data_IF_646120824514
#
_entry.id   IF_646120824514
#
_cell.length_a   1.000
_cell.length_b   1.000
_cell.length_c   1.000
_cell.angle_alpha   90.00
_cell.angle_beta   90.00
_cell.angle_gamma   90.00
#
_symmetry.space_group_name_H-M   'P 1'
#
loop_
_entity.id
_entity.type
_entity.pdbx_description
1 polymer ?
#
# COMPACT_ATOMS: atom_id res chain seq x y z
N UNK A 1 27.28 84.22 -23.74
CA UNK A 1 26.33 84.83 -24.45
C UNK A 1 25.38 83.10 -25.56
N UNK A 2 23.97 83.22 -24.97
CA UNK A 2 22.69 82.03 -25.71
C UNK A 2 23.76 81.78 -27.20
N UNK A 3 23.14 81.04 -28.15
CA UNK A 3 22.91 80.35 -29.60
C UNK A 3 22.93 79.09 -29.12
N UNK A 4 21.59 78.29 -29.45
CA UNK A 4 21.10 77.70 -30.47
C UNK A 4 21.70 77.26 -31.78
N UNK A 5 21.78 75.76 -31.52
CA UNK A 5 21.48 75.10 -32.44
C UNK A 5 21.41 73.52 -32.67
N UNK A 6 20.31 72.81 -33.12
CA UNK A 6 19.99 71.67 -33.54
C UNK A 6 20.88 70.62 -33.56
N UNK A 7 20.11 69.32 -33.27
CA UNK A 7 20.77 68.10 -33.32
C UNK A 7 19.60 67.27 -33.08
N UNK A 8 18.75 66.53 -34.12
CA UNK A 8 17.73 65.57 -34.06
C UNK A 8 17.96 63.97 -33.26
N UNK A 9 17.49 63.74 -32.19
CA UNK A 9 17.45 62.34 -32.08
C UNK A 9 16.80 61.74 -31.72
N UNK A 10 15.30 61.38 -32.51
CA UNK A 10 13.77 60.23 -32.26
C UNK A 10 14.33 59.00 -31.72
N UNK A 11 14.21 59.01 -30.23
CA UNK A 11 14.15 57.62 -30.25
C UNK A 11 13.00 57.14 -29.04
N UNK A 12 12.02 56.21 -29.18
CA UNK A 12 11.07 56.36 -28.58
C UNK A 12 11.04 54.80 -27.11
N UNK A 13 10.77 54.87 -26.26
CA UNK A 13 10.24 53.73 -25.49
C UNK A 13 8.84 54.08 -24.76
N UNK A 14 8.05 53.61 -24.73
CA UNK A 14 6.32 53.73 -24.35
C UNK A 14 7.25 52.78 -23.08
N UNK A 15 6.45 53.65 -22.27
CA UNK A 15 6.11 52.35 -20.57
C UNK A 15 5.04 53.05 -19.90
N UNK A 16 3.83 52.40 -20.66
CA UNK A 16 2.66 53.08 -19.85
C UNK A 16 2.52 51.88 -19.05
N UNK A 17 2.42 52.86 -17.45
CA UNK A 17 1.99 52.16 -16.45
C UNK A 17 0.40 51.15 -15.71
N UNK A 18 0.15 49.46 -15.96
CA UNK A 18 -0.81 49.90 -15.63
C UNK A 18 -1.19 49.62 -14.34
N UNK A 19 -2.66 50.72 -13.70
CA UNK A 19 -2.99 50.12 -12.27
C UNK A 19 -3.62 49.09 -12.34
N UNK A 20 -3.84 48.69 -11.13
CA UNK A 20 -4.74 47.84 -10.42
C UNK A 20 -5.75 47.04 -11.21
N UNK A 21 -6.69 45.57 -11.35
CA UNK A 21 -7.96 45.50 -11.12
C UNK A 21 -7.63 43.85 -11.25
N UNK A 22 -7.13 42.71 -10.40
CA UNK A 22 -7.46 41.39 -10.44
C UNK A 22 -7.39 40.76 -9.25
N UNK A 23 -8.91 41.02 -8.49
CA UNK A 23 -9.56 40.29 -7.73
C UNK A 23 -10.97 39.57 -8.46
N UNK A 24 -11.04 38.79 -9.22
CA UNK A 24 -11.67 37.82 -9.98
C UNK A 24 -11.41 36.34 -9.26
N UNK A 25 -12.17 35.58 -8.65
CA UNK A 25 -12.31 34.61 -8.05
C UNK A 25 -12.38 33.64 -9.48
N UNK A 26 -11.68 32.44 -9.66
CA UNK A 26 -11.81 31.99 -10.69
C UNK A 26 -12.51 30.47 -11.11
N UNK A 27 -13.68 30.80 -11.62
CA UNK A 27 -14.58 29.46 -11.41
C UNK A 27 -14.04 28.46 -11.91
N UNK A 28 -13.87 27.41 -10.61
CA UNK A 28 -13.26 26.01 -10.93
C UNK A 28 -14.36 25.76 -11.77
N UNK A 29 -13.78 25.31 -13.35
CA UNK A 29 -14.34 24.56 -14.00
C UNK A 29 -13.82 23.28 -13.64
N UNK A 30 -15.17 22.20 -13.65
CA UNK A 30 -14.56 20.94 -13.30
C UNK A 30 -14.03 20.24 -14.67
N UNK A 31 -13.15 19.70 -14.20
CA UNK A 31 -12.27 19.01 -15.97
C UNK A 31 -13.50 17.62 -16.21
N UNK A 32 -13.92 17.86 -17.61
CA UNK A 32 -14.75 16.41 -17.98
C UNK A 32 -13.22 15.74 -18.33
N UNK A 33 -13.61 14.48 -17.61
CA UNK A 33 -13.05 13.14 -18.13
C UNK A 33 -11.90 13.04 -17.98
N UNK A 34 -10.84 12.45 -16.84
CA UNK A 34 -10.33 11.65 -16.38
C UNK A 34 -9.94 10.80 -17.15
N UNK A 35 -9.62 10.07 -18.40
CA UNK A 35 -9.59 9.11 -19.01
C UNK A 35 -8.91 8.09 -17.57
N UNK A 36 -9.86 6.73 -18.10
CA UNK A 36 -9.44 5.69 -17.24
C UNK A 36 -7.86 5.37 -16.64
N UNK A 37 -7.63 5.54 -15.77
CA UNK A 37 -6.11 5.16 -15.12
C UNK A 37 -6.14 3.74 -15.17
N UNK A 38 -5.19 3.61 -16.45
CA UNK A 38 -5.03 2.05 -16.69
C UNK A 38 -4.40 1.21 -15.30
N UNK A 39 -5.06 0.89 -14.30
CA UNK A 39 -5.19 0.30 -13.34
C UNK A 39 -3.63 -0.62 -13.81
N UNK A 40 -2.12 -0.35 -13.15
CA UNK A 40 -1.01 -1.21 -13.63
C UNK A 40 -1.25 -3.09 -13.05
N UNK A 41 -2.13 -2.93 -12.03
CA UNK A 41 -2.63 -3.76 -11.51
C UNK A 41 -3.24 -4.85 -12.45
N UNK A 42 -3.60 -4.49 -13.45
CA UNK A 42 -4.47 -5.51 -13.99
C UNK A 42 -3.95 -6.34 -15.49
N UNK A 43 -1.82 -6.03 -15.81
CA UNK A 43 -1.49 -7.04 -16.28
C UNK A 43 -0.13 -7.94 -15.84
N UNK A 44 -1.40 -9.22 -14.98
CA UNK A 44 -0.58 -10.26 -14.85
C UNK A 44 -0.44 -11.39 -15.91
N UNK A 45 -0.02 -11.02 -16.91
CA UNK A 45 0.16 -12.16 -17.90
C UNK A 45 0.56 -13.43 -17.58
N UNK A 46 -0.48 -14.37 -17.40
CA UNK A 46 0.01 -15.63 -16.66
C UNK A 46 0.74 -16.28 -17.62
N UNK A 47 2.23 -16.67 -16.82
CA UNK A 47 3.98 -17.22 -17.01
C UNK A 47 4.56 -16.21 -17.00
N UNK A 48 4.58 -14.72 -16.79
CA UNK A 48 5.58 -14.66 -17.04
C UNK A 48 6.34 -13.92 -15.58
N UNK A 49 7.37 -14.43 -15.08
CA UNK A 49 7.63 -14.07 -13.47
C UNK A 49 8.06 -12.89 -13.36
N UNK A 50 7.86 -12.51 -12.05
CA UNK A 50 7.76 -10.87 -11.83
C UNK A 50 8.57 -11.08 -10.67
N UNK A 51 9.26 -9.80 -10.20
CA UNK A 51 9.91 -9.49 -9.15
C UNK A 51 9.39 -9.20 -8.24
N UNK A 52 8.95 -9.58 -6.59
CA UNK A 52 8.18 -9.35 -5.63
C UNK A 52 9.25 -8.83 -4.56
N UNK A 53 9.00 -7.64 -4.00
CA UNK A 53 9.89 -6.98 -3.06
C UNK A 53 8.84 -6.76 -1.36
N UNK A 54 9.08 -7.93 -0.89
CA UNK A 54 8.51 -7.55 0.71
C UNK A 54 9.25 -6.38 1.43
N UNK A 55 8.86 -5.60 2.23
CA UNK A 55 9.67 -4.90 3.54
C UNK A 55 8.33 -4.58 4.24
N UNK A 56 8.95 -4.61 5.41
CA UNK A 56 8.65 -4.86 6.57
C UNK A 56 9.47 -3.78 7.89
N UNK A 57 8.70 -2.69 8.33
CA UNK A 57 9.59 -2.01 9.18
C UNK A 57 8.76 -1.90 10.78
N UNK A 58 9.08 -1.32 11.49
CA UNK A 58 8.50 -1.38 12.93
C UNK A 58 9.52 0.14 13.79
N UNK A 59 8.36 0.98 13.33
CA UNK A 59 9.19 2.28 14.12
C UNK A 59 8.72 2.65 15.67
N UNK A 60 8.78 1.57 16.41
CA UNK A 60 8.73 1.96 17.82
C UNK A 60 9.74 0.44 17.92
N UNK A 61 9.50 0.16 19.67
CA UNK A 61 9.71 -0.91 21.06
C UNK A 61 9.23 -2.29 20.36
N UNK A 62 9.65 -2.94 19.09
CA UNK A 62 9.36 -4.15 19.17
C UNK A 62 10.40 -4.88 19.32
N UNK A 63 9.42 -6.73 19.28
CA UNK A 63 10.08 -7.69 20.27
C UNK A 63 9.33 -8.84 19.60
N UNK A 64 10.03 -9.79 19.36
CA UNK A 64 9.32 -10.94 18.57
C UNK A 64 8.59 -10.80 17.27
N UNK A 65 9.17 -9.80 16.78
CA UNK A 65 8.54 -9.75 15.30
C UNK A 65 8.55 -11.11 14.51
N UNK A 66 7.15 -11.24 13.79
CA UNK A 66 7.46 -12.38 12.68
C UNK A 66 6.84 -11.71 11.55
N UNK A 67 7.59 -12.03 10.41
CA UNK A 67 6.81 -11.16 9.09
C UNK A 67 6.52 -12.28 8.61
N UNK A 68 5.77 -12.80 8.12
CA UNK A 68 4.92 -13.79 6.83
C UNK A 68 4.66 -13.46 5.73
N UNK A 69 4.81 -13.94 4.64
CA UNK A 69 5.47 -13.07 3.30
C UNK A 69 4.80 -14.62 2.31
N UNK A 70 4.28 -14.50 1.07
CA UNK A 70 3.97 -15.43 -0.38
C UNK A 70 5.82 -15.40 -0.56
N UNK A 71 6.28 -16.75 -0.21
CA UNK A 71 7.20 -16.83 -1.27
C UNK A 71 6.98 -17.12 -2.68
N UNK A 72 5.98 -18.03 -2.89
CA UNK A 72 5.80 -18.25 -4.44
C UNK A 72 4.36 -17.99 -4.40
N UNK A 73 3.56 -18.86 -5.26
CA UNK A 73 2.07 -18.86 -6.22
C UNK A 73 1.49 -19.68 -4.42
N UNK A 74 2.04 -20.63 -3.95
CA UNK A 74 1.46 -21.32 -3.23
C UNK A 74 1.62 -21.22 -1.98
N UNK A 75 3.25 -21.19 -1.78
CA UNK A 75 3.81 -21.10 -0.07
C UNK A 75 3.74 -19.94 0.38
N UNK A 76 3.82 -19.87 1.91
CA UNK A 76 4.14 -19.11 2.90
C UNK A 76 5.18 -19.27 2.99
N UNK A 77 6.49 -18.58 3.83
CA UNK A 77 7.56 -18.54 4.53
C UNK A 77 7.36 -17.64 5.43
N UNK A 78 7.92 -17.90 6.73
CA UNK A 78 8.03 -16.93 7.97
C UNK A 78 9.07 -16.84 8.33
N UNK A 79 9.85 -15.42 8.88
CA UNK A 79 11.29 -14.67 9.21
C UNK A 79 10.95 -14.68 10.58
N UNK A 80 11.31 -14.32 11.32
CA UNK A 80 11.78 -13.23 12.56
C UNK A 80 12.63 -12.82 12.60
N UNK A 81 12.58 -11.61 12.28
CA UNK A 81 14.07 -10.40 12.00
C UNK A 81 13.91 -9.62 13.39
N UNK A 82 15.06 -9.28 14.18
CA UNK A 82 14.83 -8.08 14.82
C UNK A 82 14.84 -7.11 14.33
N UNK A 83 13.04 -6.24 14.29
CA UNK A 83 12.87 -5.08 13.71
C UNK A 83 12.78 -3.74 14.76
N UNK A 84 14.15 -3.16 14.36
CA UNK A 84 14.57 -1.79 15.46
C UNK A 84 14.17 -0.89 14.81
N UNK A 85 13.83 0.03 15.85
CA UNK A 85 13.40 1.62 15.04
C UNK A 85 14.48 1.97 13.72
N UNK A 86 14.06 2.37 12.81
CA UNK A 86 14.59 2.56 11.86
C UNK A 86 15.49 1.05 10.82
N UNK A 87 14.96 0.56 10.76
CA UNK A 87 15.58 -1.02 10.11
C UNK A 87 14.67 -1.38 9.62
N UNK A 88 14.58 -2.06 8.30
CA UNK A 88 13.98 -2.44 7.30
C UNK A 88 14.33 -3.83 6.98
N UNK A 89 13.30 -4.87 7.38
CA UNK A 89 13.46 -5.57 6.84
C UNK A 89 13.09 -6.11 5.25
N UNK A 90 13.73 -6.84 4.47
CA UNK A 90 13.84 -7.05 3.17
C UNK A 90 14.37 -8.12 2.35
N UNK A 91 12.82 -9.13 1.60
CA UNK A 91 12.87 -10.01 1.14
C UNK A 91 12.49 -9.90 -0.09
N UNK A 92 13.05 -10.70 -1.23
CA UNK A 92 12.74 -10.40 -2.66
C UNK A 92 12.45 -12.39 -3.28
N UNK A 93 11.71 -12.32 -3.68
CA UNK A 93 10.90 -12.90 -4.03
C UNK A 93 10.27 -12.98 -6.03
N UNK A 94 10.30 -14.20 -6.35
CA UNK A 94 9.77 -14.00 -7.59
C UNK A 94 8.37 -15.41 -8.00
N UNK A 95 7.53 -14.68 -8.47
CA UNK A 95 6.24 -15.47 -8.58
C UNK A 95 5.03 -15.27 -9.75
N UNK A 96 4.96 -16.14 -10.20
CA UNK A 96 3.66 -16.04 -11.38
C UNK A 96 2.64 -15.11 -11.49
N UNK A 97 1.62 -15.02 -10.56
CA UNK A 97 0.69 -13.98 -9.96
C UNK A 97 1.09 -13.17 -8.98
N UNK A 98 1.80 -12.06 -9.62
CA UNK A 98 1.87 -10.85 -8.34
C UNK A 98 0.84 -10.64 -7.46
N UNK A 99 -0.94 -11.02 -8.09
CA UNK A 99 -1.80 -10.52 -7.52
C UNK A 99 -1.99 -11.72 -5.95
N UNK A 100 -1.03 -12.67 -5.84
CA UNK A 100 -0.92 -13.47 -4.91
C UNK A 100 -0.31 -12.85 -3.81
N UNK A 101 0.75 -12.00 -4.16
CA UNK A 101 1.62 -11.23 -3.31
C UNK A 101 1.10 -10.78 -1.95
N UNK A 102 1.54 -11.28 -0.72
CA UNK A 102 1.25 -10.63 0.49
C UNK A 102 1.82 -10.74 1.93
N UNK A 103 1.34 -9.99 2.94
CA UNK A 103 2.55 -9.79 3.53
C UNK A 103 1.80 -10.03 4.65
N UNK A 104 2.20 -10.37 6.33
CA UNK A 104 1.54 -10.20 7.50
C UNK A 104 2.26 -10.31 8.77
N UNK A 105 2.89 -8.70 9.35
CA UNK A 105 3.86 -8.88 10.50
C UNK A 105 2.81 -8.37 11.79
N UNK A 106 3.53 -9.20 12.51
CA UNK A 106 3.34 -9.31 14.18
C UNK A 106 4.11 -8.94 14.82
N UNK A 107 3.95 -8.51 15.84
CA UNK A 107 4.51 -8.29 17.35
C UNK A 107 3.99 -9.01 18.10
N UNK A 108 5.35 -9.23 19.40
CA UNK A 108 4.33 -9.48 20.89
C UNK A 108 4.26 -9.17 21.01
N UNK A 109 3.10 -8.93 22.16
CA UNK A 109 2.55 -8.19 23.64
C UNK A 109 3.48 -8.49 24.45
N UNK A 110 3.94 -7.16 25.05
CA UNK A 110 2.75 -5.72 25.44
C UNK A 110 3.61 -4.90 24.60
N UNK A 111 4.42 -5.06 23.63
CA UNK A 111 5.17 -4.00 22.44
C UNK A 111 4.04 -3.35 21.96
N UNK A 112 4.48 -2.10 21.43
CA UNK A 112 3.86 -1.02 20.36
C UNK A 112 4.47 -0.47 19.49
N UNK A 113 4.14 -0.25 18.46
CA UNK A 113 4.84 0.40 17.45
C UNK A 113 4.11 0.85 16.08
N UNK A 114 4.44 1.80 15.33
CA UNK A 114 4.10 1.70 14.02
C UNK A 114 4.45 1.04 13.27
N UNK A 115 3.93 0.02 12.78
CA UNK A 115 3.89 -1.39 11.89
C UNK A 115 3.87 -0.59 10.46
N UNK A 116 4.87 -0.96 9.47
CA UNK A 116 4.41 -0.34 8.31
C UNK A 116 5.05 -1.87 7.64
N UNK A 117 3.96 -2.04 6.49
CA UNK A 117 4.43 -3.08 5.38
C UNK A 117 4.07 -2.49 4.02
N UNK A 118 5.06 -2.95 3.28
CA UNK A 118 5.14 -2.64 1.99
C UNK A 118 5.42 -3.82 0.92
N UNK A 119 4.70 -3.81 -0.28
CA UNK A 119 4.68 -5.28 -1.40
C UNK A 119 5.15 -4.10 -2.95
N UNK A 120 6.36 -4.16 -3.06
CA UNK A 120 6.50 -4.15 -4.52
C UNK A 120 6.81 -5.04 -5.38
N UNK A 121 5.78 -4.63 -6.48
CA UNK A 121 6.14 -5.88 -7.36
C UNK A 121 6.82 -5.12 -8.66
N UNK A 122 7.85 -5.53 -9.50
CA UNK A 122 9.01 -4.96 -10.37
C UNK A 122 9.23 -3.28 -10.24
N UNK A 123 9.47 -3.45 -8.73
CA UNK A 123 9.86 -1.70 -8.06
C UNK A 123 8.64 -1.07 -7.68
N UNK A 124 7.45 -1.08 -8.53
CA UNK A 124 5.98 -0.79 -8.31
C UNK A 124 5.58 -1.41 -6.68
N UNK A 125 5.36 0.09 -6.26
CA UNK A 125 4.39 -0.40 -4.69
C UNK A 125 3.26 -0.52 -5.09
N UNK A 126 2.94 -1.94 -5.28
CA UNK A 126 1.07 -2.45 -5.37
C UNK A 126 0.38 -2.68 -3.76
N UNK A 127 1.22 -2.55 -2.61
CA UNK A 127 0.23 -2.60 -1.51
C UNK A 127 0.94 -2.20 -0.10
N UNK A 128 0.49 -1.19 0.22
CA UNK A 128 1.07 -0.82 1.63
C UNK A 128 0.32 -0.59 2.57
N UNK A 129 0.33 -1.07 3.53
CA UNK A 129 -0.20 -0.59 5.22
C UNK A 129 0.53 -0.16 6.24
N UNK A 130 0.03 1.08 7.22
CA UNK A 130 0.49 1.57 8.12
C UNK A 130 -0.62 1.74 9.30
N UNK A 131 -0.01 0.95 10.18
CA UNK A 131 -0.71 0.63 11.67
C UNK A 131 0.12 1.30 12.62
N UNK A 132 -0.85 1.76 14.03
CA UNK A 132 -0.40 2.52 15.17
C UNK A 132 -0.94 1.28 16.42
N UNK A 133 0.09 0.38 16.70
CA UNK A 133 -0.45 -0.79 17.97
C UNK A 133 0.12 0.44 19.11
N UNK A 134 -0.78 0.82 19.92
CA UNK A 134 -0.27 1.02 21.32
C UNK A 134 -0.34 -0.06 22.33
N UNK A 135 1.19 0.37 23.03
CA UNK A 135 1.71 -0.75 23.84
C UNK A 135 0.45 -0.95 24.85
N UNK A 136 0.17 -2.08 25.49
CA UNK A 136 -0.64 -2.43 26.85
C UNK A 136 -0.04 -2.99 27.71
N UNK A 137 -0.51 -2.27 28.95
CA UNK A 137 -0.04 -3.65 30.38
C UNK A 137 -0.75 -4.72 30.14
N UNK A 138 -1.67 -4.79 29.67
CA UNK A 138 -3.29 -6.77 29.78
C UNK A 138 -3.03 -6.79 28.44
N UNK A 139 -3.11 -8.18 28.27
CA UNK A 139 -3.38 -8.44 26.80
C UNK A 139 -5.35 -7.86 26.51
N UNK A 140 -4.87 -7.62 25.53
CA UNK A 140 -6.89 -7.11 24.80
C UNK A 140 -7.18 -8.34 25.03
N UNK A 141 -8.21 -8.29 25.84
CA UNK A 141 -9.44 -9.36 25.77
C UNK A 141 -10.94 -9.13 24.97
N UNK A 142 -10.28 -10.86 23.92
CA UNK A 142 -10.79 -10.98 22.67
C UNK A 142 -10.57 -10.54 21.35
N UNK A 143 -9.33 -9.73 21.09
CA UNK A 143 -8.56 -9.69 20.03
C UNK A 143 -7.22 -10.30 20.25
N UNK A 144 -7.49 -11.42 19.22
CA UNK A 144 -6.03 -12.32 18.72
C UNK A 144 -5.50 -12.03 17.96
N UNK A 145 -5.66 -10.87 17.41
CA UNK A 145 -5.11 -9.88 16.05
C UNK A 145 -4.50 -8.72 16.63
N UNK A 146 -4.27 -8.32 17.43
CA UNK A 146 -3.21 -7.80 18.61
C UNK A 146 -1.59 -7.92 18.07
N UNK A 147 -1.40 -6.47 17.38
CA UNK A 147 0.01 -6.31 17.14
C UNK A 147 0.28 -7.21 15.67
N UNK A 148 -0.75 -7.13 15.18
CA UNK A 148 -0.60 -7.76 13.67
C UNK A 148 -1.22 -7.06 12.34
N UNK A 149 0.16 -6.41 11.27
CA UNK A 149 -0.26 -5.75 10.46
C UNK A 149 -0.62 -6.34 9.14
N UNK A 150 -1.91 -6.39 8.31
CA UNK A 150 -1.28 -7.37 7.27
C UNK A 150 -1.60 -6.14 5.83
N UNK A 151 -0.61 -6.42 5.10
CA UNK A 151 -0.98 -5.97 3.55
C UNK A 151 -1.21 -7.05 2.06
N UNK A 152 -1.34 -6.20 1.33
CA UNK A 152 -1.72 -7.17 0.24
C UNK A 152 -2.94 -8.10 0.01
N UNK A 153 -2.49 -9.72 -0.73
CA UNK A 153 -3.28 -10.77 -0.34
C UNK A 153 -3.28 -11.56 0.54
N UNK A 154 -4.29 -12.02 1.29
CA UNK A 154 -4.33 -12.81 2.36
C UNK A 154 -3.62 -13.81 2.11
N UNK A 155 -2.78 -14.04 3.30
CA UNK A 155 -1.66 -15.46 3.70
C UNK A 155 -2.80 -16.57 3.58
N UNK A 156 -4.31 -15.99 4.95
CA UNK A 156 -5.14 -17.60 4.40
C UNK A 156 -5.48 -17.86 3.25
N UNK A 157 -4.42 -18.45 2.07
CA UNK A 157 -5.36 -19.10 1.00
C UNK A 157 -5.40 -20.76 1.24
N UNK A 158 -6.99 -20.99 1.79
CA UNK A 158 -7.33 -22.31 2.00
C UNK A 158 -7.89 -22.56 0.23
N UNK A 159 -7.40 -22.85 -0.45
CA UNK A 159 -7.18 -23.83 -1.57
C UNK A 159 -7.89 -25.52 -1.30
N UNK A 160 -8.54 -25.57 -0.02
CA UNK A 160 -8.82 -26.89 0.03
C UNK A 160 -10.18 -26.87 1.06
N UNK A 161 -11.50 -26.87 0.66
CA UNK A 161 -12.75 -27.82 1.53
C UNK A 161 -13.05 -27.37 2.63
N UNK A 162 -13.58 -26.18 2.85
CA UNK A 162 -14.63 -26.16 4.02
C UNK A 162 -15.99 -26.59 3.13
N UNK A 163 -16.06 -28.25 2.84
CA UNK A 163 -16.88 -28.81 2.85
C UNK A 163 -17.50 -28.40 3.91
N UNK A 164 -18.86 -28.13 3.99
CA UNK A 164 -19.87 -27.80 5.05
C UNK A 164 -20.33 -29.39 5.62
N UNK A 165 -19.91 -29.98 7.03
CA UNK A 165 -20.36 -30.83 7.08
C UNK A 165 -22.21 -31.17 6.55
N UNK A 166 -21.93 -32.39 5.23
CA UNK A 166 -23.16 -32.67 4.98
C UNK A 166 -23.84 -32.70 6.16
N UNK A 167 -25.22 -32.60 6.97
CA UNK A 167 -25.98 -33.38 7.89
C UNK A 167 -25.86 -34.31 6.96
N UNK A 168 -25.98 -35.95 7.95
CA UNK A 168 -26.42 -36.87 7.64
C UNK A 168 -27.95 -37.15 7.43
N UNK A 169 -27.92 -37.11 5.99
CA UNK A 169 -29.62 -37.37 5.24
C UNK A 169 -30.05 -38.50 6.12
N UNK A 170 -30.95 -38.66 6.79
CA UNK A 170 -31.92 -39.33 7.68
C UNK A 170 -32.46 -40.39 6.61
N UNK A 171 -31.76 -41.50 7.02
CA UNK A 171 -31.80 -42.62 5.82
C UNK A 171 -33.39 -43.31 6.12
N UNK A 172 -33.75 -43.69 4.88
CA UNK A 172 -34.91 -44.12 5.06
C UNK A 172 -35.87 -44.56 6.44
N UNK A 173 -37.12 -44.52 6.20
CA UNK A 173 -38.16 -45.20 7.75
C UNK A 173 -37.52 -46.78 6.82
N UNK A 174 -37.62 -47.85 7.65
CA UNK A 174 -37.94 -49.24 7.11
C UNK A 174 -39.38 -49.75 6.92
N UNK A 175 -39.77 -49.47 5.80
CA UNK A 175 -41.14 -49.89 5.33
C UNK A 175 -41.40 -52.03 5.68
N UNK A 176 -42.18 -52.30 6.79
CA UNK A 176 -42.40 -53.73 6.82
C UNK A 176 -42.98 -54.51 6.04
N UNK A 177 -42.76 -55.59 5.91
CA UNK A 177 -43.89 -56.69 5.35
C UNK A 177 -44.04 -57.43 6.30
#
# INVERSE_FOLDING_TARGET
MSLTERGWITAAALATLIVGSQLIPAPALADPDIPPQTDPAAQGDPGVLRNVIYRARADGTSRGAVVAYKADDANVNSEQPTLLPGSTFEVNTVMSDPKLAGMTVSIDWPYGSNLHCEILVDDQIVAQADQFIAPRLFRVKDDPMYGTLQCGAPLDTPGADVLAPVAPSADAAPQSA
#
